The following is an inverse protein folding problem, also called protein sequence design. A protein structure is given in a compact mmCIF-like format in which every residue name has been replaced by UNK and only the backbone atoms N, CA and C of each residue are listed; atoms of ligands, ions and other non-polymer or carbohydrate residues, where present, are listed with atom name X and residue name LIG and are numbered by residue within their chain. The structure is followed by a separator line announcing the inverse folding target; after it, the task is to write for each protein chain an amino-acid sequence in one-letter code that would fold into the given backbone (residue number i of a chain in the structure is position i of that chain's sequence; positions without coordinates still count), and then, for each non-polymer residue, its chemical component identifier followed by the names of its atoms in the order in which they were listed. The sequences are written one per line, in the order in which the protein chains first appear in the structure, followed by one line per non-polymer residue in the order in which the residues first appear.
data_IF_628681508713
#
_entry.id   IF_628681508713
#
_cell.length_a   1.000
_cell.length_b   1.000
_cell.length_c   1.000
_cell.angle_alpha   90.00
_cell.angle_beta   90.00
_cell.angle_gamma   90.00
#
_symmetry.space_group_name_H-M   'P 1'
#
loop_
_entity.id
_entity.type
_entity.pdbx_description
1 polymer ?
#
# COMPACT_ATOMS: atom_id res chain seq x y z
N UNK A 1 -20.42 -0.49 -11.52
CA UNK A 1 -19.52 -1.13 -11.46
C UNK A 1 -18.43 -2.35 -11.31
N UNK A 2 -17.25 -2.67 -12.31
CA UNK A 2 -16.71 -3.55 -12.47
C UNK A 2 -15.98 -4.12 -11.40
N UNK A 3 -16.16 -5.73 -11.46
CA UNK A 3 -15.69 -6.40 -10.23
C UNK A 3 -14.17 -6.74 -10.34
N UNK A 4 -13.81 -6.28 -11.24
CA UNK A 4 -12.38 -6.56 -11.73
C UNK A 4 -12.03 -5.27 -10.94
N UNK A 5 -12.61 -4.18 -10.13
CA UNK A 5 -11.58 -3.24 -9.80
C UNK A 5 -11.96 -3.45 -8.39
N UNK A 6 -12.31 -4.74 -7.84
CA UNK A 6 -12.98 -4.57 -6.39
C UNK A 6 -10.83 -4.53 -5.58
N UNK A 7 -9.93 -4.82 -5.70
CA UNK A 7 -8.99 -5.20 -5.89
C UNK A 7 -8.17 -3.79 -5.65
N UNK A 8 -8.35 -2.89 -6.96
CA UNK A 8 -8.00 -1.58 -6.90
C UNK A 8 -8.63 -0.54 -5.79
N UNK A 9 -10.13 -0.82 -5.40
CA UNK A 9 -11.06 -0.48 -4.49
C UNK A 9 -10.36 -0.42 -3.00
N UNK A 10 -9.93 -1.47 -2.66
CA UNK A 10 -9.35 -2.09 -1.45
C UNK A 10 -8.07 -1.32 -0.95
N UNK A 11 -7.50 -1.58 -2.60
CA UNK A 11 -5.94 -0.61 -2.72
C UNK A 11 -5.85 0.82 -2.36
N UNK A 12 -6.76 1.11 -3.26
CA UNK A 12 -7.33 2.63 -2.64
C UNK A 12 -7.81 2.91 -1.28
N UNK A 13 -8.40 2.84 -0.97
CA UNK A 13 -8.70 3.50 0.45
C UNK A 13 -7.78 2.60 1.39
N UNK A 14 -6.83 1.77 2.00
CA UNK A 14 -5.77 0.98 1.97
C UNK A 14 -4.28 2.15 2.16
N UNK A 15 -4.52 2.17 1.22
CA UNK A 15 -3.24 3.47 0.98
C UNK A 15 -3.43 4.95 1.47
N UNK A 16 -4.72 5.11 0.47
CA UNK A 16 -5.10 6.62 1.08
C UNK A 16 -5.26 7.12 2.67
N UNK A 17 -5.56 6.09 3.13
CA UNK A 17 -6.03 6.25 5.02
C UNK A 17 -4.80 5.88 5.34
N UNK A 18 -3.95 5.25 5.35
CA UNK A 18 -2.62 5.06 5.74
C UNK A 18 -1.62 6.17 5.51
N UNK A 19 -1.37 6.54 4.25
CA UNK A 19 -0.87 7.59 4.22
C UNK A 19 -1.69 9.06 4.97
N UNK A 20 -2.77 9.10 5.12
CA UNK A 20 -3.15 10.41 5.75
C UNK A 20 -3.22 10.23 7.10
N UNK A 21 -2.81 9.09 8.15
CA UNK A 21 -2.70 8.73 9.15
C UNK A 21 -1.36 8.94 9.23
N UNK A 22 -0.38 8.66 8.54
CA UNK A 22 1.08 9.10 9.16
C UNK A 22 0.94 10.25 8.76
N UNK A 23 0.85 11.07 7.70
CA UNK A 23 0.40 12.73 7.42
C UNK A 23 0.07 13.42 8.92
N UNK A 24 -1.22 12.58 9.86
CA UNK A 24 -1.69 13.90 10.87
C UNK A 24 -1.00 13.36 11.95
N UNK A 25 -0.26 11.96 11.99
CA UNK A 25 0.49 11.99 13.51
C UNK A 25 1.23 13.03 13.74
N UNK A 26 2.32 13.65 12.44
CA UNK A 26 2.99 14.62 12.88
C UNK A 26 3.22 15.36 11.62
N UNK A 27 2.46 15.92 10.86
CA UNK A 27 2.20 16.87 9.67
C UNK A 27 3.35 17.96 9.61
N UNK A 28 4.07 18.28 10.47
CA UNK A 28 5.32 19.55 10.64
C UNK A 28 6.65 18.52 10.36
N UNK A 29 6.79 17.32 10.71
CA UNK A 29 7.98 16.47 10.21
C UNK A 29 7.76 15.95 9.11
N UNK A 30 9.25 16.80 8.09
CA UNK A 30 9.31 16.07 6.75
C UNK A 30 9.13 14.53 6.65
N UNK A 31 9.47 13.81 7.17
CA UNK A 31 10.02 12.45 7.06
C UNK A 31 8.43 11.74 6.94
N UNK A 32 7.29 12.08 7.68
CA UNK A 32 5.95 12.23 7.68
C UNK A 32 5.05 12.22 6.45
N UNK A 33 5.92 13.73 6.15
CA UNK A 33 5.03 14.29 4.90
C UNK A 33 5.47 13.49 3.74
N UNK A 34 7.17 13.36 3.73
CA UNK A 34 7.12 12.62 2.01
C UNK A 34 6.66 11.33 2.41
N UNK A 35 7.20 10.16 3.66
CA UNK A 35 6.41 8.82 3.71
C UNK A 35 4.81 8.79 3.25
N UNK A 36 3.84 10.05 4.11
CA UNK A 36 2.79 10.08 3.25
C UNK A 36 2.51 10.42 1.41
N UNK A 37 3.38 11.53 1.36
CA UNK A 37 3.02 11.16 -0.13
C UNK A 37 3.91 10.30 -1.34
N UNK A 38 4.82 9.61 -0.28
CA UNK A 38 5.18 8.57 -1.14
C UNK A 38 4.24 7.46 -1.34
N UNK A 39 3.21 6.52 0.41
CA UNK A 39 2.38 6.28 -0.09
C UNK A 39 1.21 6.77 -0.96
N UNK A 40 0.81 7.89 -0.94
CA UNK A 40 -0.28 8.84 -1.54
C UNK A 40 -0.23 8.59 -3.25
N UNK A 41 1.24 8.24 -3.74
CA UNK A 41 1.72 8.08 -5.24
C UNK A 41 0.84 6.58 -5.60
N UNK A 42 0.87 5.78 -4.67
CA UNK A 42 0.55 4.44 -4.92
C UNK A 42 -1.21 4.28 -4.64
N UNK A 43 -1.71 5.12 -3.97
CA UNK A 43 -2.90 5.63 -3.60
C UNK A 43 -3.62 6.20 -4.92
N UNK A 44 -2.89 6.97 -6.07
CA UNK A 44 -2.94 7.86 -6.91
C UNK A 44 -3.13 6.86 -8.37
N UNK A 45 -2.40 5.60 -8.08
CA UNK A 45 -2.16 4.53 -9.14
C UNK A 45 -3.27 3.59 -8.84
N UNK A 46 -4.05 3.31 -7.64
CA UNK A 46 -4.91 2.44 -6.97
C UNK A 46 -5.94 3.29 -8.10
N UNK A 47 -6.15 4.87 -7.31
CA UNK A 47 -7.40 5.30 -8.50
C UNK A 47 -7.34 5.20 -10.05
N UNK A 48 -6.07 5.46 -10.76
CA UNK A 48 -5.86 5.15 -11.76
C UNK A 48 -6.63 4.37 -12.77
N UNK A 49 -6.25 3.36 -11.64
CA UNK A 49 -6.75 1.76 -12.11
C UNK A 49 -8.66 1.72 -12.29
N UNK A 50 -8.88 2.08 -11.07
CA UNK A 50 -10.66 2.03 -10.80
C UNK A 50 -10.81 3.01 -11.99
N UNK A 51 -10.24 3.89 -12.45
CA UNK A 51 -10.99 5.27 -13.41
C UNK A 51 -11.17 4.17 -14.69
N UNK A 52 -9.89 3.85 -15.48
CA UNK A 52 -9.84 2.72 -16.48
C UNK A 52 -11.12 1.95 -16.47
N UNK A 53 -10.80 1.03 -15.36
CA UNK A 53 -11.83 -0.32 -15.14
C UNK A 53 -13.16 -0.20 -14.86
N UNK A 54 -13.66 1.06 -14.95
CA UNK A 54 -14.83 1.57 -14.61
C UNK A 54 -15.45 2.67 -15.69
N UNK A 55 -14.39 2.95 -16.57
CA UNK A 55 -15.31 3.73 -17.18
C UNK A 55 -15.74 3.45 -18.72
N UNK A 56 -16.93 3.79 -19.03
CA UNK A 56 -17.81 2.78 -20.17
C UNK A 56 -17.14 3.71 -21.55
N UNK A 57 -16.44 4.45 -21.66
CA UNK A 57 -15.89 5.65 -22.65
C UNK A 57 -14.56 5.34 -22.65
N UNK A 58 -14.10 5.86 -23.90
CA UNK A 58 -12.10 5.97 -24.42
C UNK A 58 -11.83 7.58 -23.65
N UNK A 59 -12.22 8.45 -23.46
CA UNK A 59 -11.88 9.19 -23.01
C UNK A 59 -11.42 9.62 -21.39
N UNK A 60 -12.49 8.85 -20.44
CA UNK A 60 -12.21 8.97 -18.91
C UNK A 60 -11.20 7.50 -18.79
N UNK A 61 -11.09 6.54 -19.90
CA UNK A 61 -10.00 5.61 -19.57
C UNK A 61 -8.57 6.61 -19.56
N UNK A 62 -8.41 6.79 -21.02
CA UNK A 62 -7.07 7.31 -20.66
C UNK A 62 -6.93 8.47 -20.36
N UNK A 63 -7.78 8.93 -19.19
CA UNK A 63 -7.31 9.65 -18.22
C UNK A 63 -6.80 9.12 -17.56
N UNK A 64 -7.37 8.27 -17.10
CA UNK A 64 -6.58 7.06 -16.01
C UNK A 64 -5.57 6.66 -16.50
N UNK A 65 -5.32 6.11 -17.58
CA UNK A 65 -4.08 5.31 -18.00
C UNK A 65 -2.47 6.78 -17.78
N UNK A 66 -3.22 7.99 -18.72
CA UNK A 66 -2.07 9.39 -18.16
C UNK A 66 -1.85 9.54 -17.16
N UNK A 67 -2.51 9.40 -15.97
CA UNK A 67 -2.33 9.80 -14.82
C UNK A 67 -1.54 8.40 -14.16
N UNK A 68 -1.78 7.00 -14.12
CA UNK A 68 -0.91 6.08 -14.15
C UNK A 68 0.23 6.25 -14.42
N UNK A 69 0.79 6.30 -15.78
CA UNK A 69 1.91 6.57 -16.39
C UNK A 69 2.65 7.69 -15.75
N UNK A 70 2.35 8.83 -15.66
CA UNK A 70 2.97 9.80 -14.70
C UNK A 70 3.14 9.12 -13.17
N UNK A 71 2.49 8.41 -12.81
CA UNK A 71 2.72 8.10 -11.20
C UNK A 71 3.61 6.76 -11.24
N UNK A 72 3.73 6.19 -12.63
CA UNK A 72 4.87 5.09 -12.67
C UNK A 72 6.36 6.06 -12.58
N UNK A 73 5.93 7.07 -13.54
CA UNK A 73 7.86 7.60 -13.35
C UNK A 73 8.03 8.05 -12.53
N UNK A 74 6.81 8.89 -11.67
CA UNK A 74 7.59 10.08 -10.34
C UNK A 74 7.47 8.78 -8.82
N UNK A 75 7.31 7.45 -9.38
CA UNK A 75 7.20 6.90 -7.14
C UNK A 75 8.32 7.04 -7.39
N UNK A 76 9.47 6.56 -8.51
CA UNK A 76 10.50 6.44 -7.87
C UNK A 76 11.41 7.25 -7.32
N UNK A 77 10.92 8.79 -7.54
CA UNK A 77 11.77 9.80 -7.35
C UNK A 77 11.34 10.62 -5.35
N UNK A 78 10.13 10.06 -5.66
CA UNK A 78 9.74 9.86 -3.84
C UNK A 78 10.33 8.71 -3.19
N UNK A 79 10.39 7.60 -3.73
CA UNK A 79 11.49 6.28 -2.89
C UNK A 79 12.72 6.60 -2.81
N UNK A 80 13.51 7.77 -3.32
CA UNK A 80 14.91 8.41 -3.40
C UNK A 80 14.62 9.18 -2.29
N UNK A 81 13.97 9.98 -2.38
CA UNK A 81 13.49 11.08 -0.65
C UNK A 81 13.55 10.35 0.74
N UNK A 82 12.96 9.37 0.36
CA UNK A 82 12.37 8.13 1.76
C UNK A 82 13.59 7.98 2.24
N UNK A 83 14.38 7.43 0.84
CA UNK A 83 16.03 6.86 1.02
C UNK A 83 16.90 7.41 2.18
N UNK A 84 16.79 8.99 1.76
CA UNK A 84 17.51 9.81 2.50
C UNK A 84 16.78 10.16 4.02
N UNK A 85 15.72 10.08 4.14
CA UNK A 85 15.04 10.40 5.41
C UNK A 85 14.62 9.05 6.12
N UNK A 86 14.74 8.45 5.71
CA UNK A 86 14.52 7.15 6.56
C UNK A 86 15.15 6.09 7.23
N UNK A 87 15.25 5.85 7.94
CA UNK A 87 14.66 5.99 9.24
C UNK A 87 15.30 7.07 9.67
N UNK A 88 16.13 7.91 10.00
CA UNK A 88 16.78 8.59 10.26
C UNK A 88 17.73 9.19 8.99
N UNK A 89 17.79 10.86 8.76
CA UNK A 89 19.08 11.28 8.03
C UNK A 89 20.01 11.60 8.68
N UNK A 90 20.89 10.57 8.18
CA UNK A 90 22.52 10.68 7.87
C UNK A 90 23.43 11.91 7.47
N UNK A 91 22.59 12.29 6.48
CA UNK A 91 23.49 13.39 5.80
C UNK A 91 22.73 14.82 5.45
N UNK A 92 23.87 15.43 4.86
CA UNK A 92 23.23 17.40 4.79
C UNK A 92 22.63 17.53 3.60
N UNK A 93 22.98 16.56 2.40
CA UNK A 93 22.04 16.54 1.24
C UNK A 93 20.71 16.58 1.48
N UNK A 94 19.84 15.96 1.98
CA UNK A 94 18.55 15.66 2.06
C UNK A 94 17.70 17.39 2.59
N UNK A 95 18.53 18.27 2.96
CA UNK A 95 17.65 18.98 3.93
C UNK A 95 17.71 20.50 3.16
N UNK A 96 18.30 20.06 1.90
CA UNK A 96 18.67 21.62 0.99
C UNK A 96 17.72 21.49 -0.15
N UNK A 97 16.83 22.31 -0.40
CA UNK A 97 15.84 22.32 -1.28
C UNK A 97 16.03 21.51 -2.90
N UNK A 98 17.64 22.25 -3.45
CA UNK A 98 17.87 21.79 -4.45
C UNK A 98 17.79 20.19 -4.72
N UNK A 99 17.88 19.49 -3.58
CA UNK A 99 18.35 17.95 -4.19
C UNK A 99 16.84 17.95 -4.02
N UNK A 100 15.59 18.13 -3.52
CA UNK A 100 14.52 18.09 -3.95
C UNK A 100 13.88 18.67 -5.63
N UNK A 101 14.34 19.46 -5.70
CA UNK A 101 14.21 20.44 -7.21
C UNK A 101 15.08 19.05 -8.34
N UNK A 102 16.26 18.77 -7.58
CA UNK A 102 17.51 18.16 -8.87
C UNK A 102 16.62 16.71 -9.48
N UNK A 103 15.96 15.55 -7.76
CA UNK A 103 15.38 14.45 -7.78
C UNK A 103 14.23 14.27 -8.54
N UNK A 104 13.25 15.50 -8.69
CA UNK A 104 12.01 15.58 -9.62
C UNK A 104 12.34 16.28 -10.70
N UNK A 105 13.52 17.22 -10.91
CA UNK A 105 13.16 17.60 -12.43
C UNK A 105 13.44 16.46 -13.96
N UNK A 106 14.47 15.68 -13.50
CA UNK A 106 14.43 14.87 -14.31
C UNK A 106 13.10 13.80 -14.38
N UNK A 107 12.44 12.90 -14.01
CA UNK A 107 11.38 12.58 -14.23
C UNK A 107 10.07 13.29 -14.89
N UNK A 108 9.78 14.49 -13.72
CA UNK A 108 8.92 15.55 -14.55
C UNK A 108 9.43 16.19 -15.98
N UNK A 109 11.03 16.65 -16.41
CA UNK A 109 10.99 17.11 -18.20
C UNK A 109 10.95 15.95 -18.46
N UNK A 110 11.12 14.42 -18.48
CA UNK A 110 10.67 13.49 -19.20
C UNK A 110 9.17 13.24 -19.43
N UNK A 111 8.22 13.77 -18.59
CA UNK A 111 7.06 13.25 -18.70
C UNK A 111 6.87 14.62 -19.29
N UNK A 112 6.89 15.98 -19.55
CA UNK A 112 6.54 16.84 -20.12
C UNK A 112 6.97 16.56 -21.81
N UNK A 113 8.32 16.57 -21.67
CA UNK A 113 8.46 15.81 -23.34
C UNK A 113 7.52 14.72 -24.25
N UNK A 114 7.24 13.89 -22.98
CA UNK A 114 5.98 12.50 -23.61
C UNK A 114 4.93 13.10 -24.12
N UNK A 115 4.25 14.37 -23.90
CA UNK A 115 3.78 14.55 -24.12
C UNK A 115 3.13 14.90 -25.95
N UNK A 116 1.68 14.69 -26.59
CA UNK A 116 1.38 13.55 -25.73
C UNK A 116 1.02 12.05 -26.00
N UNK A 117 2.46 11.81 -26.90
CA UNK A 117 2.84 10.18 -26.48
C UNK A 117 3.15 9.56 -25.69
N UNK A 118 2.26 9.15 -24.98
CA UNK A 118 2.50 7.97 -23.75
C UNK A 118 2.62 7.04 -24.37
N UNK A 119 3.15 6.20 -23.73
CA UNK A 119 3.60 4.64 -24.03
C UNK A 119 3.10 3.66 -23.53
N UNK A 120 1.55 3.42 -23.77
CA UNK A 120 0.50 3.45 -22.72
C UNK A 120 -0.56 3.63 -23.63
N UNK A 121 -1.00 1.88 -23.45
CA UNK A 121 -2.18 1.76 -24.92
C UNK A 121 -3.05 0.74 -23.54
N UNK A 122 -4.41 1.10 -24.07
CA UNK A 122 -5.46 0.59 -23.53
C UNK A 122 -5.97 -0.29 -24.44
N UNK A 123 -5.89 -1.76 -23.56
CA UNK A 123 -6.84 -2.93 -23.88
C UNK A 123 -8.07 -3.11 -23.47
N UNK A 124 -8.77 -3.77 -24.33
CA UNK A 124 -9.92 -3.96 -23.59
C UNK A 124 -10.08 -5.54 -23.42
N UNK A 125 -10.53 -5.90 -22.11
CA UNK A 125 -10.61 -6.82 -21.31
C UNK A 125 -11.60 -7.85 -22.01
N UNK A 126 -12.96 -7.09 -22.53
CA UNK A 126 -14.00 -8.08 -23.04
C UNK A 126 -14.66 -6.73 -23.97
N UNK A 127 -14.75 -7.20 -25.11
CA UNK A 127 -15.17 -6.13 -26.23
C UNK A 127 -16.30 -5.87 -26.18
N UNK A 128 -17.49 -6.66 -25.22
CA UNK A 128 -19.23 -6.63 -24.71
C UNK A 128 -18.96 -5.63 -23.67
N UNK A 129 -18.26 -5.39 -22.77
CA UNK A 129 -18.14 -4.24 -21.82
C UNK A 129 -17.65 -3.40 -21.39
N UNK A 130 -16.57 -2.87 -22.73
CA UNK A 130 -15.83 -1.99 -22.68
C UNK A 130 -14.69 -1.55 -21.29
N UNK A 131 -14.04 -2.78 -20.80
CA UNK A 131 -13.35 -2.97 -19.39
C UNK A 131 -11.99 -2.82 -20.13
N UNK A 132 -11.18 -1.40 -19.55
CA UNK A 132 -9.90 -1.65 -20.34
C UNK A 132 -8.93 -2.02 -19.07
N UNK A 133 -7.85 -2.16 -19.64
CA UNK A 133 -6.75 -2.15 -18.77
C UNK A 133 -5.71 -1.30 -20.14
N UNK A 134 -4.28 -1.14 -18.47
CA UNK A 134 -3.05 -0.58 -19.27
C UNK A 134 -2.34 -1.52 -20.25
N UNK A 135 -1.72 -1.26 -21.09
CA UNK A 135 -0.67 -2.19 -21.25
C UNK A 135 0.85 -1.27 -21.50
N UNK A 136 1.70 -1.39 -21.22
CA UNK A 136 2.86 -0.57 -21.78
C UNK A 136 3.79 -0.64 -23.16
N UNK A 137 3.63 0.25 -23.93
CA UNK A 137 4.36 -0.32 -25.18
C UNK A 137 5.66 0.15 -25.33
N UNK A 138 6.39 -0.61 -25.30
CA UNK A 138 7.94 -0.57 -25.65
C UNK A 138 8.77 -0.20 -27.42
N UNK A 139 8.17 0.99 -27.28
CA UNK A 139 8.90 1.51 -28.20
C UNK A 139 9.77 2.38 -27.72
N UNK A 140 10.96 2.35 -29.07
CA UNK A 140 12.63 3.23 -28.56
C UNK A 140 12.32 4.17 -28.40
N UNK A 141 11.19 5.24 -28.53
CA UNK A 141 11.26 6.23 -28.07
C UNK A 141 12.45 6.67 -26.98
N UNK A 142 13.44 7.91 -27.38
CA UNK A 142 14.34 8.11 -26.94
C UNK A 142 13.90 8.69 -25.06
N UNK A 143 12.70 9.46 -25.57
CA UNK A 143 12.33 10.20 -24.13
C UNK A 143 11.48 8.94 -23.33
N UNK A 144 11.10 8.15 -24.02
CA UNK A 144 10.93 6.80 -23.50
C UNK A 144 11.53 6.24 -22.52
N UNK A 145 12.81 5.64 -23.21
CA UNK A 145 14.05 4.86 -22.92
C UNK A 145 14.66 5.83 -21.98
N UNK A 146 14.48 6.97 -22.07
CA UNK A 146 15.12 8.12 -20.79
C UNK A 146 14.22 7.85 -19.68
N UNK A 147 12.78 7.92 -19.16
CA UNK A 147 12.45 8.21 -18.21
C UNK A 147 12.47 6.68 -17.54
N UNK A 148 12.15 5.49 -18.23
CA UNK A 148 12.86 3.88 -17.70
C UNK A 148 13.98 4.04 -17.30
N UNK A 149 15.45 4.54 -17.99
CA UNK A 149 16.54 4.32 -17.12
C UNK A 149 16.81 5.82 -15.96
N UNK A 150 16.19 6.61 -15.88
CA UNK A 150 16.34 7.16 -14.87
C UNK A 150 15.53 7.13 -13.49
N UNK A 151 14.26 6.01 -13.88
CA UNK A 151 13.45 5.50 -13.05
C UNK A 151 14.34 4.13 -12.17
N UNK A 152 14.67 3.33 -13.43
CA UNK A 152 15.41 2.41 -12.70
C UNK A 152 16.85 2.77 -12.02
N UNK A 153 17.46 3.48 -12.09
CA UNK A 153 18.52 4.44 -11.63
C UNK A 153 18.28 5.51 -10.34
N UNK A 154 16.67 5.62 -10.35
CA UNK A 154 16.10 5.88 -8.94
C UNK A 154 15.88 4.62 -7.78
N UNK A 155 15.00 3.84 -8.62
CA UNK A 155 15.32 2.37 -7.45
C UNK A 155 16.50 1.71 -7.16
N UNK A 156 17.38 1.53 -7.97
CA UNK A 156 19.14 1.18 -7.30
C UNK A 156 19.69 2.46 -6.52
N UNK A 157 19.59 3.62 -6.94
CA UNK A 157 20.30 4.44 -5.83
C UNK A 157 19.62 4.98 -4.56
N UNK A 158 18.17 4.71 -4.44
CA UNK A 158 16.95 4.50 -3.72
C UNK A 158 17.72 3.28 -2.00
N UNK A 159 17.63 2.38 -3.36
CA UNK A 159 18.12 0.92 -2.29
C UNK A 159 19.31 0.86 -1.62
N UNK A 160 20.13 1.68 -2.65
CA UNK A 160 21.78 1.57 -2.43
C UNK A 160 22.06 2.51 -1.25
N UNK A 161 21.39 3.72 -1.06
CA UNK A 161 21.54 4.45 0.23
C UNK A 161 20.56 3.77 1.10
N UNK A 162 19.16 2.95 1.51
CA UNK A 162 19.32 2.79 2.25
C UNK A 162 19.80 0.95 3.01
N UNK A 163 20.39 0.44 2.24
CA UNK A 163 21.65 -0.50 2.02
C UNK A 163 22.68 0.02 3.15
N UNK A 164 23.21 1.19 2.66
CA UNK A 164 24.58 1.80 2.65
C UNK A 164 24.47 2.49 4.89
N UNK A 165 23.12 2.89 4.71
CA UNK A 165 22.41 3.13 6.15
C UNK A 165 22.75 2.46 7.23
N UNK A 166 22.21 0.70 6.80
CA UNK A 166 22.02 0.25 7.68
C UNK A 166 23.34 -0.44 8.44
N UNK A 167 24.51 -0.18 8.03
CA UNK A 167 25.62 -0.05 8.87
C UNK A 167 25.90 0.98 9.81
N UNK A 168 25.19 2.02 9.56
CA UNK A 168 25.58 3.27 10.37
C UNK A 168 24.27 3.48 11.49
N UNK A 169 23.30 2.82 11.70
CA UNK A 169 22.27 2.82 12.50
C UNK A 169 22.64 2.42 14.24
N UNK A 170 22.55 2.96 14.79
CA UNK A 170 23.01 2.46 16.30
C UNK A 170 21.51 1.53 16.78
N UNK A 171 20.80 1.29 16.96
CA UNK A 171 20.02 -0.11 17.53
C UNK A 171 19.60 -0.97 16.67
N UNK A 172 18.92 -1.92 17.09
CA UNK A 172 19.02 -3.38 16.27
C UNK A 172 17.60 -3.03 15.34
N UNK A 173 16.35 -2.41 16.32
CA UNK A 173 15.46 -1.97 16.12
C UNK A 173 15.16 -1.58 14.64
N UNK A 174 15.78 0.05 14.80
CA UNK A 174 16.02 0.28 13.12
C UNK A 174 16.99 -0.42 11.95
N UNK A 175 18.06 -1.19 12.46
CA UNK A 175 18.41 -2.24 11.12
C UNK A 175 17.11 -2.39 10.66
N UNK A 176 16.45 -3.41 11.90
CA UNK A 176 15.54 -4.45 11.16
C UNK A 176 14.12 -3.95 10.48
N UNK A 177 13.65 -2.45 11.07
CA UNK A 177 12.96 -1.50 10.28
C UNK A 177 13.52 -1.10 9.15
N UNK A 178 14.87 -1.12 8.68
CA UNK A 178 15.46 -0.29 7.30
C UNK A 178 15.69 -1.86 6.53
N UNK A 179 16.16 -3.26 7.15
CA UNK A 179 16.10 -4.28 6.53
C UNK A 179 14.67 -4.55 5.55
N UNK A 180 13.65 -4.41 6.23
CA UNK A 180 12.21 -4.99 5.90
C UNK A 180 11.42 -3.96 5.26
N UNK A 181 12.17 -2.57 5.22
CA UNK A 181 11.53 -1.71 4.05
C UNK A 181 12.03 -1.90 2.83
N UNK A 182 13.69 -2.28 2.72
CA UNK A 182 14.32 -2.46 1.49
C UNK A 182 13.73 -3.33 0.80
N UNK A 183 13.99 -4.76 1.59
CA UNK A 183 13.50 -5.69 1.10
C UNK A 183 12.01 -5.88 0.67
N UNK A 184 11.22 -4.50 0.90
CA UNK A 184 9.69 -5.11 0.45
C UNK A 184 9.87 -4.66 -0.31
N UNK A 185 10.40 -3.20 -0.70
CA UNK A 185 10.89 -2.03 -1.83
C UNK A 185 11.43 -2.79 -2.90
N UNK A 186 12.32 -3.77 -3.01
CA UNK A 186 13.00 -4.29 -3.38
C UNK A 186 11.99 -5.59 -4.68
N UNK A 187 11.54 -5.94 -3.03
CA UNK A 187 10.36 -7.20 -3.95
C UNK A 187 9.34 -6.20 -4.86
N UNK A 188 8.88 -5.39 -4.23
CA UNK A 188 7.50 -4.17 -4.73
C UNK A 188 8.05 -3.80 -6.35
N UNK A 189 9.58 -3.34 -6.69
CA UNK A 189 10.19 -2.63 -7.11
C UNK A 189 10.54 -4.13 -8.41
N UNK A 190 10.97 -5.02 -8.13
CA UNK A 190 10.97 -6.42 -8.87
C UNK A 190 9.96 -7.14 -9.51
N UNK A 191 8.83 -7.25 -8.48
CA UNK A 191 7.52 -7.25 -8.34
C UNK A 191 6.99 -7.44 -9.81
N UNK A 192 6.80 -5.66 -9.69
CA UNK A 192 6.58 -4.59 -10.93
C UNK A 192 7.10 -4.85 -12.14
N UNK A 193 8.14 -4.60 -12.34
CA UNK A 193 8.87 -5.28 -13.50
C UNK A 193 8.71 -6.55 -14.04
N UNK A 194 9.00 -7.69 -13.01
CA UNK A 194 8.44 -8.69 -13.96
C UNK A 194 7.12 -9.10 -14.09
N UNK A 195 5.99 -8.72 -13.87
CA UNK A 195 4.64 -8.25 -13.93
C UNK A 195 4.58 -7.39 -15.34
N UNK A 196 5.23 -6.37 -16.05
CA UNK A 196 5.35 -5.82 -17.09
C UNK A 196 5.76 -6.57 -17.57
N UNK A 197 7.03 -7.53 -17.96
CA UNK A 197 8.04 -7.93 -18.59
C UNK A 197 7.04 -9.39 -19.40
N UNK A 198 6.36 -9.76 -18.16
CA UNK A 198 5.41 -11.28 -18.43
C UNK A 198 4.20 -10.47 -18.90
N UNK A 199 3.75 -9.16 -18.97
CA UNK A 199 2.81 -8.93 -19.83
C UNK A 199 3.04 -8.72 -21.15
N UNK A 200 4.61 -8.07 -21.36
CA UNK A 200 5.07 -8.06 -22.54
C UNK A 200 5.70 -9.08 -23.63
N UNK A 201 6.05 -9.92 -22.95
CA UNK A 201 5.96 -11.51 -23.79
C UNK A 201 5.36 -12.02 -24.12
N UNK A 202 3.63 -12.15 -23.47
CA UNK A 202 2.74 -13.44 -23.67
C UNK A 202 1.48 -12.83 -24.55
N UNK A 203 0.80 -13.05 -25.68
CA UNK A 203 -0.08 -13.31 -26.55
C UNK A 203 -1.64 -12.32 -25.93
N UNK A 204 -1.35 -13.12 -25.02
CA UNK A 204 -2.67 -12.93 -23.97
C UNK A 204 -3.13 -11.78 -22.61
N UNK A 205 -2.53 -10.42 -23.19
CA UNK A 205 -2.50 -9.93 -21.82
C UNK A 205 -3.64 -9.21 -20.91
N UNK A 206 -4.87 -9.85 -21.63
CA UNK A 206 -6.10 -10.12 -20.14
C UNK A 206 -6.29 -10.57 -19.39
N UNK A 207 -5.48 -11.74 -19.35
CA UNK A 207 -4.48 -12.75 -18.14
C UNK A 207 -4.18 -12.36 -17.38
N UNK A 208 -3.30 -11.37 -17.05
CA UNK A 208 -2.23 -10.97 -16.57
C UNK A 208 -2.84 -9.64 -15.06
N UNK A 209 -4.15 -9.61 -15.85
CA UNK A 209 -4.69 -8.48 -15.12
C UNK A 209 -4.91 -8.89 -13.82
N UNK A 210 -5.68 -10.07 -13.16
CA UNK A 210 -5.50 -10.45 -11.70
C UNK A 210 -4.42 -10.17 -11.18
N UNK A 211 -2.79 -10.95 -11.60
CA UNK A 211 -1.92 -10.64 -10.85
C UNK A 211 -1.20 -9.18 -10.59
N UNK A 212 -1.42 -8.37 -11.65
CA UNK A 212 -1.13 -7.08 -11.43
C UNK A 212 -1.85 -6.68 -10.22
N UNK A 213 -3.54 -6.55 -9.99
CA UNK A 213 -4.41 -6.22 -9.14
C UNK A 213 -4.23 -7.20 -7.67
N UNK A 214 -3.92 -8.18 -7.72
CA UNK A 214 -3.29 -9.14 -6.74
C UNK A 214 -2.12 -8.29 -5.82
N UNK A 215 -1.25 -7.90 -6.98
CA UNK A 215 -0.17 -7.10 -6.69
C UNK A 215 -0.20 -5.83 -5.56
N UNK A 216 -1.06 -5.42 -6.44
CA UNK A 216 -1.18 -3.64 -5.80
C UNK A 216 -1.92 -4.01 -4.31
N UNK A 217 -2.62 -5.26 -3.94
CA UNK A 217 -2.87 -4.90 -2.46
C UNK A 217 -1.76 -5.59 -2.09
N UNK A 218 -1.18 -6.87 -2.22
CA UNK A 218 0.13 -6.84 -1.70
C UNK A 218 1.25 -5.81 -1.48
N UNK A 219 1.23 -4.77 -2.42
CA UNK A 219 1.68 -3.09 -1.88
C UNK A 219 1.15 -2.48 -1.17
N UNK A 220 -0.34 -2.61 -1.22
CA UNK A 220 -0.86 -1.94 0.08
C UNK A 220 -1.12 -2.49 1.69
N UNK A 221 -0.99 -3.71 1.58
CA UNK A 221 -0.37 -4.55 2.70
C UNK A 221 0.38 -4.14 3.22
N UNK A 222 1.87 -4.20 2.28
CA UNK A 222 2.85 -3.77 3.00
C UNK A 222 3.44 -2.69 3.38
N UNK A 223 2.96 -1.54 3.16
CA UNK A 223 2.44 -0.26 3.21
C UNK A 223 1.89 -0.24 4.99
N UNK A 224 0.68 -1.40 5.02
CA UNK A 224 -0.01 -1.28 6.06
C UNK A 224 0.87 -2.08 7.45
N UNK A 225 1.00 -3.14 7.07
CA UNK A 225 2.44 -3.76 7.80
C UNK A 225 3.30 -2.90 8.22
N UNK A 226 4.05 -2.02 7.43
CA UNK A 226 5.29 -1.16 7.95
C UNK A 226 4.86 -0.47 9.02
N UNK A 227 3.66 0.40 8.64
CA UNK A 227 3.43 1.47 9.95
C UNK A 227 3.37 0.75 11.16
N UNK A 228 2.49 -0.43 11.05
CA UNK A 228 1.70 -1.20 12.32
C UNK A 228 2.56 -2.02 12.63
N UNK A 229 3.38 -2.84 11.99
CA UNK A 229 4.37 -3.97 13.02
C UNK A 229 5.47 -2.99 13.48
N UNK A 230 6.18 -1.97 12.63
CA UNK A 230 7.22 -1.55 12.86
C UNK A 230 7.36 -0.15 13.72
N UNK A 231 6.02 0.20 13.71
CA UNK A 231 5.99 1.59 14.31
C UNK A 231 7.36 2.88 14.42
N UNK A 232 7.09 2.99 12.72
CA UNK A 232 8.37 3.67 12.01
C UNK A 232 8.11 5.34 12.57
N UNK A 233 7.01 5.65 12.89
CA UNK A 233 6.88 6.88 14.12
C UNK A 233 6.01 6.15 15.33
N UNK A 234 6.55 6.71 16.34
CA UNK A 234 6.72 6.98 17.75
C UNK A 234 4.92 7.14 17.77
N UNK A 235 3.48 6.29 17.91
CA UNK A 235 3.09 6.51 17.47
C UNK A 235 2.00 6.39 19.31
N UNK A 236 1.10 7.68 19.71
CA UNK A 236 1.40 7.81 21.08
C UNK A 236 0.23 6.49 21.06
N UNK A 237 -0.10 6.00 22.42
CA UNK A 237 -0.82 4.34 22.69
C UNK A 237 -1.63 4.38 22.25
N UNK A 238 -2.56 5.31 22.31
CA UNK A 238 -3.89 5.79 22.04
C UNK A 238 -4.40 5.64 20.54
N UNK A 239 -3.00 5.39 19.30
CA UNK A 239 -3.53 5.62 17.79
C UNK A 239 -3.39 4.07 17.40
N UNK A 240 -2.96 3.26 18.18
CA UNK A 240 -2.52 1.88 17.09
C UNK A 240 -3.54 0.82 17.24
N UNK A 241 -4.16 0.43 18.14
CA UNK A 241 -5.74 0.58 18.11
C UNK A 241 -6.76 1.23 16.88
N UNK A 242 -6.98 2.79 17.19
CA UNK A 242 -7.77 2.88 16.82
C UNK A 242 -7.94 3.44 15.54
N UNK A 243 -6.01 3.22 14.99
CA UNK A 243 -6.05 3.75 13.27
C UNK A 243 -6.15 2.51 12.54
N UNK A 244 -6.08 1.07 13.39
CA UNK A 244 -6.33 -0.04 12.44
C UNK A 244 -7.27 -0.41 12.28
N UNK A 245 -8.59 -0.31 12.99
CA UNK A 245 -9.82 -0.35 13.18
C UNK A 245 -10.31 0.65 11.79
N UNK A 246 -9.75 2.08 11.77
CA UNK A 246 -10.40 3.01 10.82
C UNK A 246 -10.17 2.61 10.17
N UNK A 247 -8.62 1.90 9.36
CA UNK A 247 -8.41 1.31 8.00
C UNK A 247 -9.51 -0.21 7.45
N UNK A 248 -9.17 -1.26 8.54
CA UNK A 248 -10.00 -1.96 8.61
C UNK A 248 -11.36 -1.82 8.16
N UNK A 249 -11.94 -0.89 8.83
CA UNK A 249 -13.18 -0.31 8.36
C UNK A 249 -13.41 0.14 7.56
N UNK A 250 -12.69 1.10 7.19
CA UNK A 250 -12.89 1.98 5.62
C UNK A 250 -12.72 0.79 4.55
N UNK A 251 -11.76 -0.08 4.66
CA UNK A 251 -11.76 -1.33 3.48
C UNK A 251 -12.64 -2.35 3.44
N UNK A 252 -13.58 -2.37 4.86
CA UNK A 252 -14.50 -3.11 4.73
C UNK A 252 -15.82 -2.76 4.25
N UNK A 253 -15.59 -1.47 4.34
CA UNK A 253 -17.36 -0.55 4.12
C UNK A 253 -17.08 -0.08 2.50
N UNK A 254 -15.52 -0.32 2.04
CA UNK A 254 -15.40 -0.15 0.18
C UNK A 254 -15.91 -1.52 -0.32
N UNK A 255 -15.83 -2.45 0.24
CA UNK A 255 -15.91 -3.82 0.12
C UNK A 255 -17.75 -3.86 0.27
N UNK A 256 -18.60 -3.09 1.33
CA UNK A 256 -19.78 -3.13 1.50
C UNK A 256 -20.28 -2.35 0.11
N UNK A 257 -20.18 -1.84 0.14
CA UNK A 257 -20.57 -0.59 -1.03
C UNK A 257 -20.51 -1.27 -2.63
N UNK A 258 -19.26 -1.97 -2.72
CA UNK A 258 -19.11 -2.27 -3.81
C UNK A 258 -20.42 -3.82 -3.67
N UNK A 259 -20.30 -4.80 -2.78
CA UNK A 259 -21.60 -6.28 -2.97
C UNK A 259 -22.62 -5.61 -2.88
N UNK A 260 -22.89 -4.49 -2.31
CA UNK A 260 -24.64 -3.87 -2.18
C UNK A 260 -24.93 -3.40 -3.86
N UNK A 261 -23.79 -2.79 -4.42
CA UNK A 261 -24.12 -2.21 -5.62
C UNK A 261 -24.46 -3.14 -6.74
N UNK A 262 -23.32 -4.00 -6.66
CA UNK A 262 -23.25 -5.37 -7.17
C UNK A 262 -24.79 -6.46 -7.43
N UNK A 263 -24.84 -6.69 -6.12
CA UNK A 263 -26.38 -6.87 -5.71
C UNK A 263 -27.47 -6.23 -6.60
N UNK A 264 -27.13 -4.94 -6.20
CA UNK A 264 -28.69 -4.32 -7.30
C UNK A 264 -28.77 -4.42 -8.46
N UNK A 265 -27.23 -3.67 -9.02
CA UNK A 265 -27.54 -4.46 -10.37
C UNK A 265 -27.52 -5.73 -11.18
N UNK A 266 -27.51 -6.44 -10.13
CA UNK A 266 -27.78 -7.75 -10.65
C UNK A 266 -29.00 -8.37 -10.91
N UNK A 267 -29.55 -8.02 -9.33
CA UNK A 267 -31.05 -7.92 -9.12
C UNK A 267 -32.43 -7.08 -10.24
N UNK A 268 -31.91 -5.93 -10.76
CA UNK A 268 -32.21 -5.15 -11.74
C UNK A 268 -32.34 -5.53 -12.79
N UNK A 269 -30.95 -6.74 -12.95
CA UNK A 269 -30.87 -7.12 -14.67
C UNK A 269 -31.87 -8.37 -14.75
N UNK A 270 -31.78 -9.13 -13.44
CA UNK A 270 -32.64 -10.45 -13.45
C UNK A 270 -34.09 -10.42 -13.15
N UNK A 271 -33.94 -9.45 -12.20
CA UNK A 271 -35.37 -9.44 -12.06
C UNK A 271 -36.61 -8.11 -12.90
N UNK A 272 -35.76 -7.26 -13.32
CA UNK A 272 -36.36 -5.88 -13.93
C UNK A 272 -37.10 -5.51 -13.07
N UNK A 273 -37.08 -5.22 -11.46
CA UNK A 273 -37.76 -4.43 -10.76
C UNK A 273 -36.70 -3.53 -10.31
N UNK A 274 -37.08 -2.23 -10.48
CA UNK A 274 -36.82 -0.93 -10.03
C UNK A 274 -37.19 -0.54 -8.69
N UNK A 275 -37.07 -1.82 -7.72
CA UNK A 275 -37.44 -1.01 -6.77
C UNK A 275 -36.60 -0.71 -5.44
N UNK A 276 -36.67 0.53 -5.33
CA UNK A 276 -35.97 1.13 -3.97
C UNK A 276 -35.88 0.59 -2.27
N UNK A 277 -37.29 -0.46 -2.48
CA UNK A 277 -37.22 -0.81 -1.54
C UNK A 277 -36.89 -2.41 -1.10
N UNK A 278 -36.54 -2.85 -2.58
CA UNK A 278 -35.88 -3.89 -2.69
C UNK A 278 -34.03 -3.80 -2.18
N UNK A 279 -33.29 -2.82 -3.09
CA UNK A 279 -32.12 -2.18 -2.33
C UNK A 279 -32.06 -1.52 -0.60
N UNK A 280 -33.26 -1.04 -0.61
CA UNK A 280 -33.04 -0.93 0.86
C UNK A 280 -33.14 -2.05 1.62
N UNK A 281 -33.59 -3.15 1.26
CA UNK A 281 -33.89 -4.19 2.12
C UNK A 281 -32.40 -5.50 1.64
N UNK A 282 -32.15 -5.26 0.63
CA UNK A 282 -31.07 -5.74 0.53
C UNK A 282 -29.48 -4.97 1.26
N UNK A 283 -29.50 -3.89 1.62
CA UNK A 283 -28.38 -3.23 1.95
C UNK A 283 -28.55 -3.52 3.30
N UNK A 284 -29.92 -3.61 3.81
CA UNK A 284 -30.20 -4.29 5.48
C UNK A 284 -29.69 -5.46 5.57
N UNK A 285 -29.91 -6.53 4.64
CA UNK A 285 -29.80 -8.05 4.63
C UNK A 285 -27.90 -8.33 4.83
N UNK A 286 -27.39 -7.78 4.19
CA UNK A 286 -25.49 -7.48 3.67
C UNK A 286 -25.09 -6.71 5.24
N UNK A 287 -25.95 -5.75 5.83
CA UNK A 287 -25.29 -5.29 7.01
C UNK A 287 -25.85 -6.42 7.70
N UNK A 288 -26.40 -6.79 8.14
CA UNK A 288 -26.38 -7.96 9.16
C UNK A 288 -25.27 -9.46 8.72
N UNK A 289 -24.92 -9.26 7.75
CA UNK A 289 -24.02 -10.63 7.03
C UNK A 289 -22.52 -10.23 7.44
N UNK A 290 -22.43 -8.90 6.89
CA UNK A 290 -20.84 -8.75 7.32
C UNK A 290 -20.56 -8.33 8.34
N UNK A 291 -21.37 -7.53 9.52
CA UNK A 291 -21.27 -7.40 10.38
C UNK A 291 -19.81 -8.54 11.24
N UNK A 292 -20.46 -9.68 11.07
CA UNK A 292 -20.08 -10.77 12.04
C UNK A 292 -18.70 -11.16 11.54
N UNK A 293 -18.42 -11.31 10.02
CA UNK A 293 -16.97 -10.84 8.70
C UNK A 293 -16.14 -10.38 9.46
N UNK A 294 -16.48 -8.78 9.29
CA UNK A 294 -15.60 -7.76 9.85
C UNK A 294 -14.80 -7.93 11.61
N UNK A 295 -15.96 -8.66 12.31
CA UNK A 295 -15.76 -8.91 13.75
C UNK A 295 -14.48 -9.83 13.78
N UNK A 296 -14.73 -10.80 12.82
CA UNK A 296 -13.82 -11.91 12.69
C UNK A 296 -12.06 -11.65 11.65
N UNK A 297 -12.18 -10.70 11.39
CA UNK A 297 -11.60 -9.96 10.52
C UNK A 297 -10.55 -9.16 11.77
N UNK A 298 -11.26 -8.61 12.28
CA UNK A 298 -11.04 -7.85 13.60
C UNK A 298 -9.75 -8.88 14.17
N UNK A 299 -10.52 -9.84 14.85
CA UNK A 299 -9.86 -10.90 15.51
C UNK A 299 -8.94 -11.41 15.06
N UNK A 300 -8.73 -11.91 13.96
CA UNK A 300 -7.66 -12.52 13.33
C UNK A 300 -6.24 -11.34 12.89
N UNK A 301 -6.51 -10.16 12.68
CA UNK A 301 -5.66 -9.06 12.77
C UNK A 301 -4.93 -8.69 14.00
N UNK A 302 -6.11 -8.89 15.29
CA UNK A 302 -5.51 -8.66 16.55
C UNK A 302 -4.62 -9.95 17.18
N UNK A 303 -4.98 -11.49 16.36
CA UNK A 303 -4.06 -12.48 16.80
C UNK A 303 -2.77 -12.71 15.77
N UNK A 304 -2.47 -11.71 14.71
CA UNK A 304 -1.75 -11.60 14.11
C UNK A 304 -1.02 -10.89 14.55
N UNK A 305 -1.19 -9.29 15.20
CA UNK A 305 -0.28 -8.51 15.42
C UNK A 305 -0.22 -8.13 16.84
N UNK A 306 -1.23 -8.72 17.58
CA UNK A 306 -0.84 -8.59 19.04
C UNK A 306 -0.14 -10.08 20.37
N UNK A 307 0.29 -10.91 19.27
CA UNK A 307 0.38 -12.12 19.38
C UNK A 307 1.87 -12.03 20.25
N UNK A 308 2.59 -11.22 19.92
CA UNK A 308 3.77 -11.48 21.45
C UNK A 308 3.60 -10.56 22.62
N UNK A 309 2.57 -9.63 22.71
CA UNK A 309 1.86 -8.75 23.75
C UNK A 309 0.87 -9.68 24.13
N UNK A 310 -0.02 -10.47 24.25
CA UNK A 310 -0.62 -11.47 24.65
C UNK A 310 0.20 -12.26 25.34
N UNK A 311 1.50 -13.18 24.89
CA UNK A 311 2.25 -14.16 25.31
C UNK A 311 2.92 -13.48 26.44
N UNK A 312 3.34 -12.06 25.97
CA UNK A 312 4.32 -11.14 27.48
C UNK A 312 3.21 -10.96 28.19
N UNK A 313 1.82 -10.64 28.39
CA UNK A 313 0.40 -10.44 29.79
C UNK A 313 0.68 -12.40 30.10
N UNK A 314 1.05 -13.15 29.55
CA UNK A 314 0.45 -14.31 29.85
C UNK A 314 1.74 -14.69 30.92
N UNK A 315 2.76 -14.46 30.20
CA UNK A 315 4.17 -14.31 31.28
C UNK A 315 4.08 -14.10 32.27
N UNK A 316 3.92 -12.65 32.23
CA UNK A 316 3.91 -11.46 33.53
C UNK A 316 2.70 -11.91 34.12
N UNK A 317 1.82 -12.38 33.79
CA UNK A 317 0.83 -12.84 35.07
C UNK A 317 1.29 -14.31 35.67
N UNK A 318 1.69 -14.98 35.05
CA UNK A 318 2.40 -16.46 35.61
C UNK A 318 3.73 -16.10 36.22
N UNK A 319 4.56 -15.41 36.05
CA UNK A 319 5.31 -14.82 37.08
C UNK A 319 4.62 -13.56 38.14
N UNK A 320 3.80 -13.16 38.51
CA UNK A 320 3.38 -12.46 39.00
C UNK A 320 2.77 -13.66 39.88
N UNK A 321 1.81 -14.88 39.26
CA UNK A 321 1.41 -15.30 40.33
C UNK A 321 2.05 -16.34 41.31
N UNK A 322 3.57 -16.72 40.17
CA UNK A 322 4.63 -17.38 40.91
C UNK A 322 5.03 -16.57 42.12
N UNK A 323 5.18 -15.30 41.84
CA UNK A 323 6.13 -14.88 43.36
C UNK A 323 4.99 -13.91 44.28
N UNK A 324 4.01 -14.37 44.32
CA UNK A 324 2.62 -14.61 44.78
C UNK A 324 2.81 -14.94 46.52
N UNK A 325 3.93 -15.99 45.89
CA UNK A 325 4.33 -16.80 47.23
C UNK A 325 5.21 -16.28 48.13
N UNK A 326 5.79 -16.80 49.38
CA UNK A 326 6.82 -16.34 50.09
C UNK A 326 8.23 -17.35 49.47
N UNK A 327 9.02 -17.01 48.68
CA UNK A 327 10.10 -17.45 47.66
C UNK A 327 11.05 -17.06 49.21
N UNK A 328 11.93 -18.32 49.41
CA UNK A 328 13.60 -17.86 49.85
C UNK A 328 14.28 -16.71 48.64
N UNK A 329 15.19 -15.95 49.27
CA UNK A 329 16.22 -14.88 48.37
C UNK A 329 16.80 -15.23 47.59
N UNK A 330 17.14 -16.61 47.61
CA UNK A 330 17.58 -17.37 46.01
C UNK A 330 16.51 -17.96 44.80
N UNK A 331 15.64 -18.63 46.00
CA UNK A 331 14.62 -19.04 44.97
C UNK A 331 14.01 -17.52 43.90
N UNK A 332 13.71 -16.86 44.60
CA UNK A 332 13.36 -15.57 43.92
C UNK A 332 13.65 -14.28 42.78
N UNK A 333 15.54 -14.77 43.04
CA UNK A 333 15.96 -14.73 42.24
C UNK A 333 16.25 -15.40 40.71
N UNK A 334 16.14 -16.22 40.79
CA UNK A 334 16.48 -17.22 39.81
C UNK A 334 14.98 -17.71 38.83
N UNK A 335 13.76 -17.02 39.50
CA UNK A 335 12.80 -16.84 38.84
C UNK A 335 12.92 -15.78 38.25
N UNK A 336 13.00 -14.53 38.63
CA UNK A 336 13.46 -13.18 37.80
C UNK A 336 14.27 -13.62 36.45
N UNK A 337 15.49 -14.05 37.31
CA UNK A 337 16.51 -15.05 35.81
C UNK A 337 16.20 -15.20 34.94
N UNK A 338 15.17 -16.86 35.10
CA UNK A 338 14.63 -17.61 34.35
C UNK A 338 13.67 -16.51 33.45
N UNK A 339 13.07 -15.62 33.50
CA UNK A 339 12.49 -14.88 32.70
C UNK A 339 12.65 -13.60 32.00
N UNK A 340 14.01 -13.19 32.47
CA UNK A 340 15.16 -12.36 31.52
C UNK A 340 15.88 -13.03 30.36
N UNK A 341 16.13 -14.16 30.53
CA UNK A 341 16.60 -14.89 29.40
C UNK A 341 15.51 -15.14 28.26
#
# INVERSE_FOLDING_TARGET
MNIYSLPAIISFTVNFSTAFIVLMENPRATLHRWFAAFIFSFAVWNLAEILMLNSADLLPAMLGAQILYRVIFLTPAFYVIISYLFPKNLGTFATRPIFYVAVFSLPVLGLCLSFPDFQIELVSLKEALNIYHYHLTFNLNPVFLFLLLVSLSYIVWGSVVLVMKIKHLRTIRLKNQTRFFVSGMVFIFVGFIAIILLKASLRNPASFYWLSTIFTFIVALFFLITIMKFHLFKPGKMLSGGMTYTILSAATLSVYFFVVRAASTGLESWIGIDSYMLNAALIVALIFAIVPFEKRLRRLFDRLLNRDLHQQRGNILALFRELQGYHERSAFFEIIERFLV
#
